data_IF_428119253066
#
_entry.id   IF_428119253066
#
_cell.length_a   1.000
_cell.length_b   1.000
_cell.length_c   1.000
_cell.angle_alpha   90.00
_cell.angle_beta   90.00
_cell.angle_gamma   90.00
#
_symmetry.space_group_name_H-M   'P 1'
#
loop_
_entity.id
_entity.type
_entity.pdbx_description
1 polymer ?
#
# COMPACT_ATOMS: atom_id res chain seq x y z
N UNK A 1 -22.19 -14.79 -56.72
CA UNK A 1 -21.80 -13.59 -56.82
C UNK A 1 -22.27 -12.39 -55.60
N UNK A 2 -21.63 -12.18 -54.78
CA UNK A 2 -22.20 -11.00 -53.48
C UNK A 2 -20.84 -11.08 -52.58
N UNK A 3 -19.91 -10.35 -52.99
CA UNK A 3 -18.86 -10.18 -52.06
C UNK A 3 -19.01 -8.62 -51.87
N UNK A 4 -18.43 -9.08 -50.22
CA UNK A 4 -18.15 -7.07 -50.01
C UNK A 4 -19.05 -6.31 -49.16
N UNK A 5 -19.40 -6.12 -47.72
CA UNK A 5 -18.34 -5.06 -47.43
C UNK A 5 -18.42 -5.28 -46.07
N UNK A 6 -16.71 -5.16 -45.76
CA UNK A 6 -16.50 -5.37 -44.48
C UNK A 6 -15.45 -3.73 -44.37
N UNK A 7 -15.91 -3.42 -43.23
CA UNK A 7 -15.72 -2.12 -42.58
C UNK A 7 -16.28 -2.20 -41.36
N UNK A 8 -16.07 -2.90 -39.96
CA UNK A 8 -16.33 -2.44 -38.69
C UNK A 8 -15.35 -1.33 -38.28
N UNK A 9 -15.80 0.03 -38.39
CA UNK A 9 -14.73 1.13 -38.42
C UNK A 9 -14.58 0.32 -36.58
N UNK A 10 -13.57 0.62 -36.25
CA UNK A 10 -12.63 0.21 -35.02
C UNK A 10 -13.19 1.17 -33.55
N UNK A 11 -14.11 1.48 -33.73
CA UNK A 11 -14.19 3.03 -32.71
C UNK A 11 -14.06 1.94 -30.72
N UNK A 12 -13.08 2.74 -30.29
CA UNK A 12 -12.89 2.20 -29.24
C UNK A 12 -14.55 2.99 -28.25
N UNK A 13 -15.19 2.12 -28.29
CA UNK A 13 -16.35 2.30 -26.93
C UNK A 13 -15.91 2.87 -25.26
N UNK A 14 -15.62 4.21 -25.16
CA UNK A 14 -15.33 4.76 -23.94
C UNK A 14 -16.74 5.08 -23.27
N UNK A 15 -17.21 4.75 -22.48
CA UNK A 15 -18.00 5.21 -21.80
C UNK A 15 -17.80 6.61 -20.91
N UNK A 16 -19.18 7.50 -20.43
CA UNK A 16 -18.70 8.84 -19.69
C UNK A 16 -18.34 8.38 -18.47
N UNK A 17 -19.10 7.65 -17.80
CA UNK A 17 -19.05 7.35 -16.25
C UNK A 17 -19.03 5.96 -16.29
N UNK A 18 -18.07 4.97 -14.90
CA UNK A 18 -17.96 4.08 -14.69
C UNK A 18 -19.12 4.06 -13.65
N UNK A 19 -20.07 2.58 -12.97
CA UNK A 19 -20.26 2.69 -11.47
C UNK A 19 -19.25 1.66 -10.74
N UNK A 20 -19.17 2.40 -9.34
CA UNK A 20 -18.36 1.50 -8.56
C UNK A 20 -19.83 1.12 -7.44
N UNK A 21 -19.81 -0.52 -7.76
CA UNK A 21 -20.92 -0.90 -6.91
C UNK A 21 -20.87 -1.25 -5.76
N UNK A 22 -19.42 -0.93 -4.66
CA UNK A 22 -19.58 -0.43 -3.71
C UNK A 22 -20.10 -1.63 -2.84
N UNK A 23 -20.69 -0.75 -1.76
CA UNK A 23 -21.06 -1.10 -0.41
C UNK A 23 -22.66 -1.49 -0.73
N UNK A 24 -23.16 -1.15 -1.59
CA UNK A 24 -24.89 -0.59 -1.99
C UNK A 24 -25.82 -1.83 -1.43
N UNK A 25 -25.19 -2.96 -1.11
CA UNK A 25 -26.07 -4.35 -1.02
C UNK A 25 -25.96 -4.50 0.62
N UNK A 26 -25.44 -3.40 1.61
CA UNK A 26 -24.97 -4.06 2.54
C UNK A 26 -25.87 -3.62 4.04
N UNK A 27 -26.52 -4.31 4.39
CA UNK A 27 -27.40 -3.43 5.44
C UNK A 27 -26.55 -2.61 6.42
N UNK A 28 -26.95 -1.57 6.92
CA UNK A 28 -26.43 -0.92 7.72
C UNK A 28 -24.86 -0.28 7.98
N UNK A 29 -24.93 -0.38 6.00
CA UNK A 29 -23.44 0.18 6.25
C UNK A 29 -22.79 1.28 6.24
N UNK A 30 -24.15 2.35 6.84
CA UNK A 30 -23.53 3.68 7.33
C UNK A 30 -22.58 4.06 8.31
N UNK A 31 -22.59 2.58 9.07
CA UNK A 31 -21.30 2.57 10.55
C UNK A 31 -20.18 1.83 9.51
N UNK A 32 -20.34 1.45 8.68
CA UNK A 32 -18.83 0.74 8.02
C UNK A 32 -18.12 2.28 7.55
N UNK A 33 -19.28 2.86 6.82
CA UNK A 33 -18.06 4.58 6.75
C UNK A 33 -17.79 5.22 7.50
N UNK A 34 -18.59 5.34 8.21
CA UNK A 34 -18.16 6.31 9.89
C UNK A 34 -16.56 5.18 10.50
N UNK A 35 -16.53 4.16 10.17
CA UNK A 35 -15.37 3.20 10.70
C UNK A 35 -14.38 3.64 9.76
N UNK A 36 -14.72 3.33 8.61
CA UNK A 36 -13.63 3.63 7.42
C UNK A 36 -13.08 5.52 7.48
N UNK A 37 -14.03 6.53 7.51
CA UNK A 37 -13.57 8.03 8.11
C UNK A 37 -12.27 8.04 9.16
N UNK A 38 -13.46 7.06 10.31
CA UNK A 38 -12.26 7.68 11.72
C UNK A 38 -10.65 6.40 11.13
N UNK A 39 -11.28 5.41 10.39
CA UNK A 39 -9.36 4.58 10.02
C UNK A 39 -8.54 5.77 9.00
N UNK A 40 -9.17 6.30 7.76
CA UNK A 40 -8.51 7.48 7.56
C UNK A 40 -8.25 8.71 8.01
N UNK A 41 -8.89 9.12 9.03
CA UNK A 41 -8.34 10.42 10.21
C UNK A 41 -7.33 9.87 10.56
N UNK A 42 -7.01 8.23 11.49
CA UNK A 42 -5.56 8.08 12.10
C UNK A 42 -4.77 8.00 11.04
N UNK A 43 -4.86 7.21 9.95
CA UNK A 43 -4.05 7.00 8.87
C UNK A 43 -3.05 8.23 8.23
N UNK A 44 -3.90 9.13 8.07
CA UNK A 44 -3.80 10.65 7.46
C UNK A 44 -2.66 11.35 9.11
N UNK A 45 -3.08 11.33 10.55
CA UNK A 45 -2.69 11.95 11.00
C UNK A 45 -1.56 11.60 11.62
N UNK A 46 -1.32 9.80 11.72
CA UNK A 46 -0.26 9.06 12.34
C UNK A 46 0.96 9.02 11.24
N UNK A 47 0.74 9.00 9.82
CA UNK A 47 1.43 8.71 8.79
C UNK A 47 2.16 10.26 8.91
N UNK A 48 1.40 11.68 8.25
CA UNK A 48 1.91 12.70 8.54
C UNK A 48 2.94 13.19 9.98
N UNK A 49 2.50 12.99 10.97
CA UNK A 49 3.51 13.02 12.20
C UNK A 49 4.32 12.15 12.21
N UNK A 50 4.60 11.12 11.91
CA UNK A 50 5.75 10.29 11.59
C UNK A 50 6.50 10.90 10.26
N UNK A 51 6.36 11.43 9.06
CA UNK A 51 6.94 12.10 8.31
C UNK A 51 7.14 13.72 8.83
N UNK A 52 6.45 14.53 9.37
CA UNK A 52 7.35 15.54 10.27
C UNK A 52 8.43 15.29 10.80
N UNK A 53 8.22 14.12 11.82
CA UNK A 53 9.21 14.01 12.97
C UNK A 53 10.43 13.84 12.16
N UNK A 54 10.37 12.83 11.00
CA UNK A 54 11.95 11.98 10.23
C UNK A 54 11.76 13.57 9.63
N UNK A 55 11.40 14.84 9.60
CA UNK A 55 12.06 15.89 8.82
C UNK A 55 12.18 16.78 9.46
N UNK A 56 11.68 16.87 11.33
CA UNK A 56 12.17 17.57 11.90
C UNK A 56 13.36 17.54 12.35
N UNK A 57 13.81 16.10 12.93
CA UNK A 57 14.77 15.55 13.74
C UNK A 57 15.64 15.08 12.93
N UNK A 58 17.24 15.93 12.45
CA UNK A 58 18.17 15.14 11.91
C UNK A 58 19.07 14.30 12.27
N UNK A 59 18.63 14.07 13.76
CA UNK A 59 18.85 12.96 14.58
C UNK A 59 18.49 11.83 13.68
N UNK A 60 17.43 11.89 12.94
CA UNK A 60 16.48 10.51 11.65
C UNK A 60 17.08 10.85 10.79
N UNK A 61 17.77 11.26 10.07
CA UNK A 61 18.28 11.63 8.91
C UNK A 61 19.12 10.45 8.43
N UNK A 62 18.40 9.02 8.94
CA UNK A 62 19.18 7.89 8.47
C UNK A 62 18.76 6.84 7.16
N UNK A 63 19.30 5.92 6.75
CA UNK A 63 18.82 5.14 5.84
C UNK A 63 17.19 4.52 5.91
N UNK A 64 17.48 3.93 7.29
CA UNK A 64 16.40 3.49 7.57
C UNK A 64 15.18 4.41 7.95
N UNK A 65 14.96 5.22 8.33
CA UNK A 65 13.73 6.61 8.38
C UNK A 65 13.81 7.04 6.95
N UNK A 66 14.66 7.24 5.42
CA UNK A 66 14.13 7.22 4.39
C UNK A 66 13.16 6.48 4.05
N UNK A 67 13.12 4.75 4.16
CA UNK A 67 12.76 3.91 4.01
C UNK A 67 10.98 4.08 5.04
N UNK A 68 10.97 4.13 5.46
CA UNK A 68 9.72 4.73 7.15
C UNK A 68 9.27 5.71 6.08
N UNK A 69 9.80 6.92 5.68
CA UNK A 69 9.10 8.12 5.10
C UNK A 69 8.67 7.79 3.70
N UNK A 70 8.89 6.73 3.28
CA UNK A 70 8.52 6.28 1.46
C UNK A 70 7.13 5.68 1.58
N UNK A 71 7.41 4.75 3.23
CA UNK A 71 6.08 3.65 3.48
C UNK A 71 4.95 4.46 4.10
N UNK A 72 4.87 5.61 5.65
CA UNK A 72 4.08 6.77 5.27
C UNK A 72 3.56 7.73 4.38
N UNK A 73 4.19 7.82 3.31
CA UNK A 73 4.07 8.85 2.08
C UNK A 73 3.28 7.83 1.38
N UNK A 74 3.76 6.43 0.93
CA UNK A 74 2.62 5.52 0.75
C UNK A 74 1.32 5.09 1.17
N UNK A 75 1.22 4.93 2.59
CA UNK A 75 0.06 5.03 3.29
C UNK A 75 -0.56 6.05 3.25
N UNK A 76 -0.32 7.21 3.32
CA UNK A 76 -1.46 8.38 2.92
C UNK A 76 -1.96 8.53 1.53
N UNK A 77 -0.93 7.76 0.29
CA UNK A 77 -1.54 8.16 -0.76
C UNK A 77 -2.76 7.27 -1.07
N UNK A 78 -2.07 6.03 -1.13
CA UNK A 78 -3.18 4.74 -1.17
C UNK A 78 -4.67 5.50 -0.07
N UNK A 79 -4.58 5.57 0.98
CA UNK A 79 -5.52 5.81 1.71
C UNK A 79 -5.90 7.18 1.46
N UNK A 80 -5.64 7.89 0.80
CA UNK A 80 -6.58 9.33 -0.10
C UNK A 80 -7.27 8.47 -1.37
N UNK A 81 -6.07 8.10 -2.03
CA UNK A 81 -6.72 7.20 -3.32
C UNK A 81 -8.31 6.56 -3.10
N UNK A 82 -8.32 5.49 -2.01
CA UNK A 82 -9.36 4.79 -1.71
C UNK A 82 -10.66 6.00 -1.18
N UNK A 83 -10.53 5.94 -0.05
CA UNK A 83 -11.41 6.35 1.09
C UNK A 83 -12.00 7.84 1.05
N UNK A 84 -11.72 8.72 0.39
CA UNK A 84 -12.37 10.23 -0.52
C UNK A 84 -13.59 9.61 -1.08
N UNK A 85 -13.34 8.48 -2.20
CA UNK A 85 -14.29 8.25 -2.99
C UNK A 85 -15.13 7.69 -2.14
N UNK A 86 -14.98 6.84 -1.62
CA UNK A 86 -15.85 5.80 -0.61
C UNK A 86 -16.72 6.58 0.36
N UNK A 87 -16.39 7.81 0.82
CA UNK A 87 -16.93 8.92 1.98
C UNK A 87 -17.88 9.53 0.71
N UNK A 88 -17.40 9.94 -0.68
CA UNK A 88 -18.20 11.43 -1.36
C UNK A 88 -19.08 9.90 -1.71
N UNK A 89 -19.30 8.65 -1.79
CA UNK A 89 -20.32 8.30 -2.83
C UNK A 89 -21.41 7.52 -1.34
N UNK A 90 -21.07 7.69 -0.05
CA UNK A 90 -22.03 7.86 0.87
C UNK A 90 -22.49 8.81 1.71
N UNK A 91 -21.86 10.25 1.19
CA UNK A 91 -22.65 11.28 1.74
C UNK A 91 -23.48 12.08 0.37
N UNK A 92 -23.10 11.74 -1.03
CA UNK A 92 -23.76 12.55 -1.61
C UNK A 92 -25.02 11.04 -2.80
N UNK A 93 -24.72 9.99 -2.30
CA UNK A 93 -25.10 8.57 -2.97
C UNK A 93 -25.03 8.81 -4.43
N UNK A 94 -23.83 9.00 -4.68
CA UNK A 94 -23.43 9.03 -6.15
C UNK A 94 -21.97 7.88 -6.21
N UNK A 95 -22.85 6.78 -6.62
CA UNK A 95 -22.02 5.70 -7.12
C UNK A 95 -20.82 5.86 -8.43
N UNK A 96 -21.46 7.48 -9.29
CA UNK A 96 -20.43 7.36 -10.61
C UNK A 96 -19.38 7.78 -10.05
N UNK A 97 -18.45 8.03 -10.86
CA UNK A 97 -17.27 8.40 -11.37
C UNK A 97 -16.44 8.38 -13.34
N UNK A 98 -16.19 9.57 -13.40
CA UNK A 98 -15.80 9.87 -14.85
C UNK A 98 -15.38 8.35 -15.38
N UNK A 99 -14.72 8.01 -16.17
CA UNK A 99 -13.78 7.45 -17.18
C UNK A 99 -12.37 7.80 -16.45
N UNK A 100 -12.00 9.37 -16.99
CA UNK A 100 -10.62 9.73 -16.22
C UNK A 100 -10.70 9.72 -14.94
N UNK A 101 -11.16 10.17 -14.21
CA UNK A 101 -11.13 9.90 -12.78
C UNK A 101 -10.81 8.70 -12.21
N UNK A 102 -11.90 7.73 -12.84
CA UNK A 102 -11.32 6.01 -12.35
C UNK A 102 -10.23 5.96 -12.78
N UNK A 103 -9.44 6.03 -14.10
CA UNK A 103 -8.26 5.50 -14.71
C UNK A 103 -7.00 5.98 -13.74
N UNK A 104 -7.30 7.49 -12.97
CA UNK A 104 -6.70 8.09 -11.94
C UNK A 104 -6.50 7.63 -10.54
N UNK A 105 -7.75 7.12 -10.14
CA UNK A 105 -8.22 5.75 -9.32
C UNK A 105 -7.77 5.18 -8.84
N UNK A 106 -7.05 4.13 -10.19
CA UNK A 106 -6.38 3.02 -10.67
C UNK A 106 -5.34 3.22 -10.45
N UNK A 107 -4.67 4.02 -11.09
CA UNK A 107 -3.22 4.80 -11.09
C UNK A 107 -2.59 4.49 -9.48
N UNK A 108 -3.44 5.40 -8.49
CA UNK A 108 -2.95 5.77 -7.50
C UNK A 108 -2.91 4.68 -6.43
N UNK A 109 -4.26 4.20 -6.25
CA UNK A 109 -4.05 2.39 -5.92
C UNK A 109 -2.96 1.50 -5.80
N UNK A 110 -2.92 1.37 -7.05
CA UNK A 110 -2.25 0.21 -7.32
C UNK A 110 -0.77 0.79 -6.91
N UNK A 111 -0.13 1.83 -7.70
CA UNK A 111 1.22 2.51 -7.10
C UNK A 111 1.50 2.87 -6.04
N UNK A 112 0.80 2.84 -5.15
CA UNK A 112 0.65 2.72 -3.67
C UNK A 112 0.98 1.65 -3.13
N UNK A 113 0.14 1.27 -3.81
CA UNK A 113 -0.02 -0.36 -2.54
C UNK A 113 1.07 -1.40 -3.01
N UNK A 114 1.87 -1.00 -4.29
CA UNK A 114 3.06 -1.87 -5.07
C UNK A 114 3.94 -0.94 -3.86
N UNK A 115 4.34 0.52 -3.95
CA UNK A 115 5.13 1.48 -3.17
C UNK A 115 5.17 0.48 -1.99
N UNK A 116 4.56 0.48 -1.33
CA UNK A 116 4.22 -0.29 0.35
C UNK A 116 5.12 -1.25 0.29
N UNK A 117 4.36 -2.65 -0.44
CA UNK A 117 5.10 -4.17 -0.52
C UNK A 117 6.60 -3.54 -0.73
N UNK A 118 7.07 -3.09 -1.95
CA UNK A 118 8.37 -2.75 -1.93
C UNK A 118 9.12 -2.61 -0.90
N UNK A 119 8.68 -1.61 -0.15
CA UNK A 119 9.40 -0.59 0.72
C UNK A 119 9.40 -1.36 1.77
N UNK A 120 8.40 -2.73 2.18
CA UNK A 120 8.47 -3.61 2.99
C UNK A 120 9.26 -4.55 3.23
N UNK A 121 9.82 -4.72 1.29
CA UNK A 121 11.11 -5.70 1.16
C UNK A 121 12.42 -5.40 1.57
N UNK A 122 12.49 -3.47 0.92
CA UNK A 122 13.39 -2.61 1.35
C UNK A 122 13.70 -2.86 2.65
N UNK A 123 12.93 -2.45 3.86
CA UNK A 123 13.10 -2.90 5.81
C UNK A 123 13.65 -4.66 5.71
N UNK A 124 12.93 -5.31 5.27
CA UNK A 124 14.05 -6.78 5.26
C UNK A 124 14.94 -6.77 4.95
N UNK A 125 15.37 -6.04 3.61
CA UNK A 125 16.94 -6.58 2.97
C UNK A 125 17.83 -5.59 4.15
N UNK A 126 17.57 -4.18 4.65
CA UNK A 126 18.21 -3.68 5.80
C UNK A 126 18.46 -4.39 7.05
N UNK A 127 17.52 -5.56 7.23
CA UNK A 127 17.48 -6.00 8.60
C UNK A 127 18.47 -7.15 8.45
N UNK A 128 18.43 -7.81 7.28
CA UNK A 128 19.07 -8.59 6.45
C UNK A 128 20.74 -8.28 6.43
N UNK A 129 20.99 -6.85 5.62
CA UNK A 129 22.26 -6.81 5.68
C UNK A 129 22.93 -6.52 7.53
N UNK A 130 22.18 -5.77 8.14
CA UNK A 130 22.62 -5.67 9.40
C UNK A 130 22.76 -6.57 10.76
N UNK A 131 21.80 -7.33 9.96
CA UNK A 131 22.38 -8.90 11.35
C UNK A 131 23.50 -9.60 11.03
N UNK A 132 23.34 -10.28 9.15
CA UNK A 132 23.83 -11.54 8.31
C UNK A 132 25.24 -10.97 7.89
N UNK A 133 25.38 -9.17 7.78
CA UNK A 133 26.59 -9.00 7.07
C UNK A 133 27.00 -7.40 7.98
N UNK A 134 26.56 -7.70 9.40
CA UNK A 134 27.22 -6.36 10.24
C UNK A 134 28.71 -5.57 9.73
N UNK A 135 29.54 -5.93 9.53
CA UNK A 135 31.16 -5.59 9.22
C UNK A 135 30.67 -4.70 7.98
N UNK A 136 30.02 -5.10 7.18
CA UNK A 136 29.87 -3.91 5.82
C UNK A 136 28.44 -2.99 5.83
N UNK A 137 27.81 -3.36 6.91
CA UNK A 137 26.34 -2.69 7.14
C UNK A 137 26.32 -1.06 6.56
N UNK A 138 27.23 -0.59 7.20
CA UNK A 138 27.49 1.19 7.02
C UNK A 138 27.90 1.55 5.73
N UNK A 139 28.59 0.28 4.87
CA UNK A 139 29.59 0.47 3.82
C UNK A 139 28.19 0.07 2.67
N UNK A 140 27.21 -0.49 2.66
CA UNK A 140 26.11 -0.72 1.83
C UNK A 140 25.33 -0.22 1.92
N UNK A 141 24.58 -0.32 3.13
CA UNK A 141 23.21 0.61 3.60
C UNK A 141 23.90 1.88 4.33
N UNK A 142 23.64 3.35 3.13
CA UNK A 142 23.77 4.85 3.26
C UNK A 142 23.24 5.14 2.82
N UNK A 143 22.68 6.51 3.12
CA UNK A 143 21.35 7.22 2.78
C UNK A 143 21.47 7.84 1.40
N UNK A 144 22.64 7.26 0.52
CA UNK A 144 22.93 7.91 -0.88
C UNK A 144 22.32 6.26 -1.80
N UNK A 145 22.90 5.37 -1.21
CA UNK A 145 22.71 3.82 -1.64
C UNK A 145 21.07 3.74 -1.69
N UNK A 146 20.15 4.17 -0.46
CA UNK A 146 18.91 3.71 -0.24
C UNK A 146 17.62 4.84 -1.12
N UNK A 147 18.60 5.36 -1.09
CA UNK A 147 17.81 6.99 -2.03
C UNK A 147 17.86 6.51 -3.39
N UNK A 148 19.08 5.77 -3.96
CA UNK A 148 19.38 5.34 -5.10
C UNK A 148 18.17 4.46 -5.64
N UNK A 149 18.36 3.43 -4.75
CA UNK A 149 17.36 2.18 -4.82
C UNK A 149 15.94 2.53 -4.66
N UNK A 150 15.49 3.22 -3.58
CA UNK A 150 13.87 3.74 -3.76
C UNK A 150 13.82 4.26 -5.22
N UNK A 151 14.98 5.66 -5.59
CA UNK A 151 14.36 6.15 -6.81
C UNK A 151 14.41 5.26 -8.18
N UNK A 152 14.92 4.63 -8.06
CA UNK A 152 14.87 2.92 -9.36
C UNK A 152 13.60 2.40 -9.29
N UNK A 153 13.10 2.01 -8.14
CA UNK A 153 11.90 1.50 -7.47
C UNK A 153 10.61 2.26 -7.92
N UNK A 154 10.77 3.13 -7.69
CA UNK A 154 9.70 4.16 -8.15
C UNK A 154 9.44 4.59 -9.71
N UNK A 155 11.13 4.60 -10.03
CA UNK A 155 10.66 4.80 -11.73
C UNK A 155 10.13 3.16 -12.14
N UNK A 156 10.56 2.15 -11.93
CA UNK A 156 10.21 1.07 -12.26
C UNK A 156 8.77 0.63 -12.10
N UNK A 157 8.14 0.86 -10.68
CA UNK A 157 6.46 0.82 -10.07
C UNK A 157 6.20 1.86 -11.09
N UNK A 158 6.21 2.76 -11.11
CA UNK A 158 5.40 4.15 -11.90
C UNK A 158 5.11 3.58 -13.77
N UNK A 159 6.58 3.39 -13.92
CA UNK A 159 6.49 2.72 -15.41
C UNK A 159 5.76 1.81 -15.76
N UNK A 160 5.51 0.36 -14.50
CA UNK A 160 4.91 -1.07 -15.38
C UNK A 160 2.78 -0.84 -14.85
N UNK A 161 3.16 0.73 -13.35
CA UNK A 161 1.35 1.01 -13.34
C UNK A 161 1.03 2.10 -14.44
N UNK A 162 1.69 2.77 -15.24
CA UNK A 162 1.76 3.65 -16.37
C UNK A 162 1.29 2.48 -17.23
N UNK A 163 1.97 2.01 -17.83
CA UNK A 163 1.73 0.72 -18.38
C UNK A 163 0.27 0.35 -18.83
N UNK A 164 0.23 -0.26 -17.52
CA UNK A 164 -0.72 -0.89 -16.91
C UNK A 164 -2.31 -0.42 -16.72
N UNK A 165 -2.14 1.34 -16.52
CA UNK A 165 -3.18 1.69 -17.09
C UNK A 165 -3.57 2.77 -18.34
N UNK A 166 -2.41 2.65 -18.73
CA UNK A 166 -2.73 2.68 -20.92
C UNK A 166 -2.80 1.78 -21.39
N UNK A 167 -3.17 0.05 -21.04
CA UNK A 167 -3.52 -0.97 -21.65
C UNK A 167 -5.10 -0.73 -21.17
N UNK A 168 -6.11 -0.06 -20.27
CA UNK A 168 -7.26 0.15 -20.15
C UNK A 168 -7.63 1.21 -21.12
N UNK A 169 -6.95 2.03 -21.90
CA UNK A 169 -7.64 2.65 -22.64
C UNK A 169 -8.10 2.57 -24.18
N UNK A 170 -6.75 1.02 -24.01
CA UNK A 170 -7.75 1.05 -25.20
C UNK A 170 -8.71 -0.48 -25.89
N UNK A 171 -9.15 -0.35 -24.60
CA UNK A 171 -10.40 -1.09 -24.17
C UNK A 171 -11.49 -0.54 -24.76
N UNK A 172 -12.71 -1.11 -25.08
CA UNK A 172 -13.83 -0.97 -25.93
C UNK A 172 -14.85 -1.65 -24.70
N UNK A 173 -15.56 -0.79 -23.92
CA UNK A 173 -16.39 -1.22 -22.75
C UNK A 173 -17.95 -1.29 -23.25
N UNK A 174 -18.49 -2.36 -23.65
CA UNK A 174 -19.74 -2.70 -24.48
C UNK A 174 -20.63 -3.83 -23.86
N UNK A 175 -19.85 -4.17 -22.45
CA UNK A 175 -21.09 -5.50 -21.48
C UNK A 175 -21.74 -4.53 -20.25
N UNK A 176 -20.71 -3.79 -20.03
CA UNK A 176 -21.36 -3.21 -18.64
C UNK A 176 -20.58 -1.85 -18.34
N UNK A 177 -21.08 -0.73 -17.46
CA UNK A 177 -20.22 0.28 -16.67
C UNK A 177 -20.10 -0.34 -15.27
N UNK A 178 -20.78 -1.25 -14.56
CA UNK A 178 -20.94 -1.73 -13.37
C UNK A 178 -19.64 -2.22 -12.88
N UNK A 179 -18.69 -1.35 -12.13
CA UNK A 179 -17.18 -2.32 -11.41
C UNK A 179 -17.91 -3.01 -10.31
N UNK A 180 -17.55 -4.05 -10.35
CA UNK A 180 -17.93 -5.19 -8.69
C UNK A 180 -16.29 -4.67 -8.23
N UNK A 181 -16.27 -3.73 -7.48
CA UNK A 181 -15.53 -3.08 -6.32
C UNK A 181 -16.12 -2.18 -5.64
N UNK A 182 -15.18 -1.91 -4.60
CA UNK A 182 -15.39 -0.62 -4.27
C UNK A 182 -14.41 0.64 -4.60
N UNK A 183 -13.52 0.75 -5.59
CA UNK A 183 -12.70 1.28 -6.26
C UNK A 183 -12.35 1.08 -7.61
N UNK A 184 -11.66 1.62 -8.60
CA UNK A 184 -11.54 1.17 -9.81
C UNK A 184 -10.86 0.72 -9.82
N UNK A 185 -10.68 -0.98 -9.71
CA UNK A 185 -9.67 -2.03 -9.70
C UNK A 185 -9.78 -2.32 -11.15
N UNK A 186 -8.53 -2.80 -11.30
CA UNK A 186 -7.61 -3.51 -12.87
C UNK A 186 -8.78 -4.79 -13.23
N UNK A 187 -8.79 -5.35 -12.48
CA UNK A 187 -9.45 -7.11 -13.26
C UNK A 187 -10.95 -6.54 -13.46
N UNK A 188 -11.85 -6.13 -12.64
CA UNK A 188 -13.27 -6.44 -12.80
C UNK A 188 -13.34 -5.09 -14.10
N UNK A 189 -12.54 -4.34 -13.99
CA UNK A 189 -12.67 -3.16 -15.12
C UNK A 189 -12.55 -3.80 -16.53
N UNK A 190 -10.80 -4.50 -16.34
CA UNK A 190 -10.75 -5.10 -18.08
C UNK A 190 -11.70 -5.99 -18.52
N UNK A 191 -12.34 -6.72 -17.40
CA UNK A 191 -13.36 -7.88 -17.49
C UNK A 191 -14.99 -7.30 -18.83
N UNK A 192 -14.92 -6.17 -18.32
CA UNK A 192 -16.15 -5.57 -18.79
C UNK A 192 -15.78 -5.30 -20.36
N UNK A 193 -14.97 -5.28 -20.88
CA UNK A 193 -14.37 -5.01 -22.48
C UNK A 193 -15.11 -6.24 -23.38
N UNK A 194 -15.24 -5.68 -24.59
CA UNK A 194 -15.68 -6.10 -25.12
C UNK A 194 -14.91 -6.62 -26.79
N UNK A 195 -13.43 -6.44 -26.88
CA UNK A 195 -12.14 -6.83 -27.02
C UNK A 195 -11.37 -7.07 -26.63
N UNK A 196 -10.18 -7.72 -26.86
CA UNK A 196 -9.53 -8.59 -26.82
C UNK A 196 -8.29 -7.63 -25.53
N UNK A 197 -8.61 -8.27 -24.28
CA UNK A 197 -8.09 -8.14 -23.24
C UNK A 197 -7.05 -8.64 -22.78
N UNK A 198 -6.50 -10.04 -23.19
CA UNK A 198 -5.63 -10.82 -22.94
C UNK A 198 -4.08 -9.90 -22.26
N UNK A 199 -3.83 -9.12 -22.97
CA UNK A 199 -2.41 -8.25 -22.62
C UNK A 199 -2.77 -7.92 -20.77
N UNK A 200 -3.97 -7.27 -20.47
CA UNK A 200 -4.76 -6.57 -19.40
C UNK A 200 -4.56 -7.73 -18.71
N UNK A 201 -5.02 -9.01 -18.64
CA UNK A 201 -4.73 -10.45 -18.06
C UNK A 201 -3.62 -11.22 -17.41
N UNK A 202 -2.60 -10.61 -18.59
CA UNK A 202 -1.19 -10.88 -18.44
C UNK A 202 -0.49 -9.91 -17.49
N UNK A 203 -0.95 -8.50 -17.91
CA UNK A 203 -0.27 -7.69 -16.96
C UNK A 203 -0.88 -7.44 -15.67
N UNK A 204 -2.09 -8.28 -15.23
CA UNK A 204 -2.46 -8.45 -13.48
C UNK A 204 -1.74 -9.52 -13.03
N UNK A 205 -1.44 -10.82 -13.85
CA UNK A 205 -0.68 -11.66 -13.44
C UNK A 205 0.50 -11.28 -12.91
N UNK A 206 1.14 -10.55 -13.80
CA UNK A 206 2.61 -10.10 -13.39
C UNK A 206 2.91 -9.22 -12.60
N UNK A 207 2.19 -8.15 -12.01
CA UNK A 207 1.84 -7.22 -10.95
C UNK A 207 1.70 -8.40 -9.91
N UNK A 208 0.70 -8.94 -9.98
CA UNK A 208 0.57 -10.23 -8.38
C UNK A 208 1.74 -10.81 -8.16
N UNK A 209 2.84 -11.63 -9.18
CA UNK A 209 3.83 -12.20 -8.99
C UNK A 209 5.33 -11.12 -8.77
N UNK A 210 5.16 -10.09 -9.25
CA UNK A 210 6.03 -8.82 -9.38
C UNK A 210 6.04 -8.30 -7.86
N UNK A 211 4.87 -7.79 -7.72
CA UNK A 211 4.27 -7.11 -6.62
C UNK A 211 4.34 -7.51 -5.21
N UNK A 212 3.77 -8.88 -5.04
CA UNK A 212 3.22 -9.82 -3.94
C UNK A 212 4.36 -10.53 -3.30
N UNK A 213 4.08 -11.81 -4.55
CA UNK A 213 4.72 -13.38 -4.54
C UNK A 213 6.39 -13.17 -4.43
N UNK A 214 6.98 -12.51 -5.26
CA UNK A 214 8.61 -11.77 -5.10
C UNK A 214 8.99 -10.96 -3.81
N UNK A 215 8.07 -9.96 -3.68
CA UNK A 215 8.53 -9.09 -2.35
C UNK A 215 8.08 -10.01 -1.05
N UNK A 216 7.42 -11.19 -0.71
CA UNK A 216 7.04 -12.02 0.08
C UNK A 216 8.01 -13.11 0.27
N UNK A 217 8.68 -13.48 -1.40
CA UNK A 217 9.62 -14.72 -1.20
C UNK A 217 10.78 -13.67 -0.60
N UNK A 218 11.35 -12.57 -1.44
CA UNK A 218 12.61 -12.18 -0.81
C UNK A 218 12.46 -12.12 0.80
N UNK A 219 11.52 -11.27 1.52
CA UNK A 219 11.01 -11.24 2.87
C UNK A 219 11.79 -12.33 3.31
N UNK A 220 10.62 -13.44 3.14
CA UNK A 220 11.09 -14.86 3.66
C UNK A 220 12.56 -15.34 3.80
N UNK A 221 12.98 -15.17 2.14
CA UNK A 221 14.63 -15.64 2.27
C UNK A 221 15.21 -15.29 3.20
N UNK A 222 14.77 -13.70 3.38
CA UNK A 222 16.01 -12.55 4.41
C UNK A 222 15.38 -12.95 5.62
N UNK A 223 14.46 -13.29 5.94
CA UNK A 223 14.30 -13.68 8.09
C UNK A 223 14.69 -14.89 7.41
N UNK A 224 14.87 -16.38 6.75
CA UNK A 224 15.57 -17.23 7.12
C UNK A 224 16.76 -17.70 6.84
N UNK A 225 17.58 -16.74 6.38
CA UNK A 225 18.69 -16.25 6.84
C UNK A 225 19.18 -15.27 8.07
N UNK A 226 18.41 -14.63 8.58
CA UNK A 226 18.18 -13.82 9.99
C UNK A 226 18.49 -14.68 10.78
N UNK A 227 17.38 -16.49 10.79
CA UNK A 227 17.41 -16.69 11.70
C UNK A 227 18.69 -17.83 11.77
N UNK A 228 19.39 -18.17 10.57
CA UNK A 228 19.96 -19.19 10.71
C UNK A 228 21.51 -18.14 11.31
N UNK A 229 21.79 -16.67 11.32
CA UNK A 229 22.50 -16.07 11.72
C UNK A 229 22.74 -16.05 13.42
N UNK A 230 21.23 -15.89 13.35
CA UNK A 230 20.84 -15.83 15.19
C UNK A 230 21.55 -16.97 15.69
N UNK A 231 21.01 -18.21 15.37
CA UNK A 231 21.83 -19.34 15.73
C UNK A 231 23.16 -19.51 16.09
N UNK A 232 24.03 -18.53 15.13
CA UNK A 232 25.15 -18.16 15.52
C UNK A 232 25.64 -17.61 16.32
N UNK A 233 25.24 -16.67 17.17
CA UNK A 233 24.94 -15.68 18.21
C UNK A 233 24.94 -16.55 19.25
N UNK A 234 26.38 -16.38 19.99
CA UNK A 234 26.79 -17.54 21.44
C UNK A 234 25.83 -17.11 22.58
N UNK A 235 25.62 -15.90 22.38
CA UNK A 235 24.74 -15.11 23.95
C UNK A 235 23.36 -15.07 23.74
N UNK A 236 22.56 -15.50 24.82
CA UNK A 236 21.38 -15.24 24.60
C UNK A 236 20.28 -13.87 24.50
N UNK A 237 21.15 -13.23 25.19
CA UNK A 237 21.03 -11.25 25.41
C UNK A 237 21.15 -11.06 23.92
N UNK A 238 22.25 -11.47 22.99
CA UNK A 238 21.98 -10.99 21.58
C UNK A 238 21.34 -11.41 20.65
N UNK A 239 20.65 -12.51 21.13
CA UNK A 239 19.30 -13.16 20.30
C UNK A 239 18.44 -12.51 20.66
N UNK A 240 17.83 -12.24 21.50
CA UNK A 240 16.96 -11.46 21.83
C UNK A 240 16.75 -9.98 21.55
N UNK A 241 17.77 -9.56 21.89
CA UNK A 241 18.08 -8.33 21.10
C UNK A 241 17.74 -7.72 19.71
N UNK A 242 18.47 -8.97 18.71
CA UNK A 242 18.07 -9.27 17.13
C UNK A 242 16.85 -9.45 17.00
N UNK A 243 16.07 -10.45 18.22
CA UNK A 243 14.70 -10.92 17.68
C UNK A 243 13.47 -9.49 17.54
N UNK A 244 13.82 -9.03 18.94
CA UNK A 244 13.11 -7.65 19.29
C UNK A 244 13.25 -6.41 18.20
N UNK A 245 14.38 -6.29 17.05
CA UNK A 245 14.53 -5.37 16.35
C UNK A 245 13.73 -6.11 15.21
N UNK A 246 13.68 -7.17 14.98
CA UNK A 246 13.20 -7.87 13.81
C UNK A 246 11.41 -7.77 13.97
N UNK A 247 10.72 -8.12 15.52
CA UNK A 247 9.36 -8.56 15.23
C UNK A 247 8.40 -6.89 14.60
N UNK A 248 9.11 -5.74 15.09
CA UNK A 248 8.10 -4.38 14.39
C UNK A 248 8.48 -5.01 13.03
N UNK A 249 8.99 -5.33 12.40
CA UNK A 249 8.81 -5.52 10.92
C UNK A 249 8.07 -6.35 10.90
N UNK A 250 8.34 -7.91 11.03
CA UNK A 250 7.42 -8.51 10.94
C UNK A 250 5.86 -8.50 11.32
N UNK A 251 5.59 -7.67 11.97
CA UNK A 251 4.00 -7.41 12.34
C UNK A 251 3.73 -6.85 11.51
N UNK A 252 4.09 -5.36 10.63
CA UNK A 252 4.03 -4.51 9.45
C UNK A 252 3.96 -6.09 8.11
N UNK A 253 4.45 -7.00 8.15
CA UNK A 253 4.64 -7.43 6.84
C UNK A 253 3.35 -9.05 7.17
N UNK A 254 2.88 -8.93 8.11
CA UNK A 254 2.13 -10.20 8.67
C UNK A 254 0.39 -9.12 8.22
N UNK A 255 0.87 -7.52 8.73
CA UNK A 255 -0.73 -6.83 9.16
C UNK A 255 -1.18 -6.77 7.42
N UNK A 256 -0.04 -6.20 6.57
CA UNK A 256 0.42 -6.31 4.64
C UNK A 256 -0.14 -7.30 4.16
N UNK A 257 0.17 -8.73 4.21
CA UNK A 257 -0.13 -9.53 3.12
C UNK A 257 -1.18 -10.61 3.69
N UNK A 258 -0.86 -10.46 4.66
CA UNK A 258 -2.04 -12.24 5.64
C UNK A 258 -3.66 -11.69 4.86
N UNK A 259 -3.95 -10.14 5.14
CA UNK A 259 -5.00 -10.12 4.39
C UNK A 259 -4.99 -9.86 2.50
N UNK A 260 -4.15 -9.45 2.35
CA UNK A 260 -3.76 -9.34 0.64
C UNK A 260 -4.45 -10.93 0.27
N UNK A 261 -3.27 -11.61 0.54
CA UNK A 261 -3.02 -13.04 -0.19
C UNK A 261 -4.33 -13.69 0.48
N UNK A 262 -4.88 -13.78 1.72
CA UNK A 262 -6.53 -14.38 2.08
C UNK A 262 -7.17 -13.85 0.98
N UNK A 263 -7.34 -12.43 0.83
CA UNK A 263 -8.40 -12.22 -0.20
C UNK A 263 -8.31 -13.37 -1.96
N UNK A 264 -6.64 -12.74 -2.37
CA UNK A 264 -6.67 -13.66 -3.88
C UNK A 264 -6.72 -15.16 -3.60
N UNK A 265 -6.31 -15.97 -2.76
CA UNK A 265 -6.73 -17.15 -2.50
C UNK A 265 -8.14 -17.66 -2.72
N UNK A 266 -8.88 -16.81 -1.79
CA UNK A 266 -10.28 -16.95 -1.86
C UNK A 266 -11.19 -16.27 -2.81
N UNK A 267 -10.34 -15.44 -3.70
CA UNK A 267 -11.44 -15.62 -4.64
C UNK A 267 -11.22 -16.33 -5.79
N UNK A 268 -9.67 -17.00 -5.47
CA UNK A 268 -10.03 -18.56 -6.53
C UNK A 268 -10.19 -19.84 -6.27
N UNK A 269 -10.45 -19.74 -4.29
CA UNK A 269 -11.28 -21.28 -4.33
C UNK A 269 -11.82 -21.61 -3.55
N UNK A 270 -12.62 -20.14 -3.13
CA UNK A 270 -14.31 -20.58 -3.00
C UNK A 270 -15.15 -19.61 -3.29
N UNK A 271 -16.14 -19.82 -3.84
CA UNK A 271 -17.51 -19.16 -4.38
C UNK A 271 -17.86 -17.94 -2.57
N UNK A 272 -16.96 -16.89 -2.60
CA UNK A 272 -17.03 -15.88 -1.35
C UNK A 272 -18.29 -14.94 -2.04
N UNK A 273 -19.61 -14.57 -0.93
CA UNK A 273 -20.45 -13.96 -1.18
C UNK A 273 -19.66 -12.04 -1.56
N UNK A 274 -20.51 -11.33 -2.75
CA UNK A 274 -19.79 -10.38 -3.24
C UNK A 274 -19.33 -9.22 -1.69
N UNK A 275 -20.61 -9.56 -0.75
CA UNK A 275 -20.06 -8.27 0.26
C UNK A 275 -19.53 -8.55 0.93
N UNK A 276 -18.80 -9.88 1.72
CA UNK A 276 -17.61 -10.30 2.35
C UNK A 276 -15.96 -10.02 1.85
N UNK A 277 -16.27 -10.33 0.46
CA UNK A 277 -14.88 -9.95 -0.45
C UNK A 277 -15.04 -8.60 -0.57
N UNK A 278 -16.08 -7.29 -0.47
CA UNK A 278 -15.79 -6.21 -0.88
C UNK A 278 -15.24 -5.69 0.74
N UNK A 279 -15.66 -5.91 1.41
CA UNK A 279 -15.82 -5.99 2.66
C UNK A 279 -14.00 -6.25 3.39
N UNK A 280 -14.02 -7.34 3.17
CA UNK A 280 -12.41 -7.95 2.88
C UNK A 280 -11.29 -6.80 2.67
N UNK A 281 -11.55 -6.87 1.36
CA UNK A 281 -10.40 -5.89 0.26
C UNK A 281 -10.29 -4.77 1.12
N UNK A 282 -11.74 -4.23 1.48
CA UNK A 282 -11.65 -2.32 2.15
C UNK A 282 -10.64 -2.73 3.14
N UNK A 283 -10.76 -3.77 4.07
CA UNK A 283 -9.90 -3.89 5.26
C UNK A 283 -8.87 -4.02 4.78
N UNK A 284 -8.64 -5.20 3.60
CA UNK A 284 -6.99 -5.38 3.73
C UNK A 284 -6.25 -4.13 3.28
N UNK A 285 -6.53 -2.84 2.45
CA UNK A 285 -6.18 -1.92 2.15
C UNK A 285 -6.66 -0.88 3.40
N UNK A 286 -7.46 -1.12 4.32
CA UNK A 286 -7.29 0.45 5.59
C UNK A 286 -6.55 0.39 6.54
N UNK A 287 -6.19 -1.30 7.02
CA UNK A 287 -6.09 -1.90 8.55
C UNK A 287 -4.06 -1.34 8.20
N UNK A 288 -3.38 -1.74 7.41
CA UNK A 288 -1.79 -1.62 7.64
C UNK A 288 -1.68 -0.16 7.05
N UNK A 289 -2.16 0.60 6.66
CA UNK A 289 -1.41 2.19 6.32
C UNK A 289 -2.09 2.52 7.97
N UNK A 290 -2.99 2.28 8.65
CA UNK A 290 -3.33 2.76 10.09
C UNK A 290 -2.25 2.53 11.33
N UNK A 291 -1.91 1.32 11.21
CA UNK A 291 -1.38 0.38 11.92
C UNK A 291 0.37 0.91 11.93
N UNK A 292 0.52 0.74 10.41
CA UNK A 292 2.34 1.27 10.55
C UNK A 292 2.80 2.09 11.12
N UNK A 293 2.26 3.70 11.31
CA UNK A 293 2.65 4.32 12.73
C UNK A 293 2.84 3.98 13.69
N UNK A 294 1.97 3.33 14.15
CA UNK A 294 2.00 2.83 15.58
C UNK A 294 2.73 1.69 15.74
N UNK A 295 3.56 1.06 14.95
CA UNK A 295 4.32 -0.01 14.96
C UNK A 295 5.92 0.41 14.73
N UNK A 296 5.99 1.71 13.71
CA UNK A 296 7.16 2.07 13.94
C UNK A 296 7.31 2.76 15.43
N UNK A 297 6.31 4.17 15.94
CA UNK A 297 6.20 4.56 17.21
C UNK A 297 6.29 3.87 18.18
N UNK A 298 5.74 3.21 18.57
CA UNK A 298 5.60 2.53 19.74
C UNK A 298 6.85 1.43 19.94
N UNK A 299 7.82 0.99 18.83
CA UNK A 299 8.80 -0.12 18.62
C UNK A 299 10.13 0.85 18.49
N UNK A 300 10.43 2.35 18.08
CA UNK A 300 11.45 3.01 18.27
C UNK A 300 11.87 4.09 19.33
N UNK A 301 13.10 3.37 19.38
CA UNK A 301 12.91 4.23 20.77
C UNK A 301 13.38 5.62 20.64
N UNK A 302 13.68 5.85 19.75
CA UNK A 302 14.50 7.12 18.83
C UNK A 302 13.35 8.39 18.68
N UNK A 303 12.28 7.90 17.97
CA UNK A 303 10.83 8.35 17.74
C UNK A 303 10.33 8.67 19.11
N UNK A 304 9.99 7.49 20.13
CA UNK A 304 9.61 7.57 21.33
C UNK A 304 10.65 9.33 22.23
N UNK A 305 11.87 9.41 22.61
CA UNK A 305 12.98 10.07 23.06
C UNK A 305 12.30 11.82 21.86
N UNK A 306 11.76 11.54 20.65
CA UNK A 306 11.89 12.82 20.09
C UNK A 306 10.98 13.57 21.00
N UNK A 307 9.22 12.63 21.67
CA UNK A 307 8.13 12.65 21.59
C UNK A 307 7.92 13.06 22.90
N UNK A 308 9.15 12.18 23.73
CA UNK A 308 9.15 12.69 25.19
C UNK A 308 10.21 14.73 25.30
N UNK A 309 11.06 14.25 24.76
CA UNK A 309 12.20 15.87 24.52
C UNK A 309 10.90 16.92 23.95
N UNK A 310 9.35 16.46 23.05
CA UNK A 310 9.16 17.75 22.80
C UNK A 310 7.88 17.87 23.80
N UNK A 311 7.43 16.93 24.39
CA UNK A 311 6.29 16.94 25.57
C UNK A 311 7.03 17.93 26.75
N UNK A 312 8.73 17.34 27.45
CA UNK A 312 9.59 18.06 28.28
C UNK A 312 9.42 19.51 27.79
N UNK A 313 9.96 20.01 26.52
CA UNK A 313 9.86 21.57 26.07
C UNK A 313 8.36 22.39 25.93
N UNK A 314 7.28 21.54 26.11
CA UNK A 314 6.08 22.37 25.94
C UNK A 314 5.81 22.54 27.32
N UNK A 315 5.73 21.54 27.78
CA UNK A 315 6.01 21.61 29.15
C UNK A 315 6.91 22.79 29.78
N UNK A 316 8.15 22.92 30.05
CA UNK A 316 9.05 23.94 29.92
C UNK A 316 8.63 25.18 29.76
N UNK A 317 7.94 25.69 28.63
CA UNK A 317 7.17 26.91 27.84
C UNK A 317 6.00 27.12 28.40
N UNK A 318 5.47 26.24 28.62
CA UNK A 318 3.77 26.10 29.60
C UNK A 318 4.28 26.65 31.33
N UNK A 319 5.41 26.07 31.75
CA UNK A 319 5.29 26.96 32.97
C UNK A 319 6.25 28.36 33.03
N UNK A 320 6.60 28.43 31.95
CA UNK A 320 7.42 30.26 32.01
C UNK A 320 6.00 31.25 31.33
N UNK A 321 5.31 30.57 31.20
CA UNK A 321 4.16 31.56 30.56
C UNK A 321 2.97 31.36 31.85
N UNK A 322 3.10 31.06 33.14
CA UNK A 322 2.10 30.78 34.20
C UNK A 322 2.70 32.55 34.86
N UNK A 323 2.15 33.39 34.78
CA UNK A 323 2.31 35.02 35.29
C UNK A 323 2.09 34.47 37.04
N UNK A 324 3.21 34.82 38.15
CA UNK A 324 3.32 35.23 39.45
C UNK A 324 1.65 35.61 39.87
#
# INVERSE_FOLDING_TARGET
MTSSMNSSSNFIVRPMSFIISGFSSIPNIKYYYVFLSFIYTATVLGNLFVMVIIYVDQNLHTPKYLVIFNLAMADLGESTALIPKVIETFLFNTQEISYGACLANLFFVFFFNCMQSITLTLLAYDRFVAICVPLRYKSIVTNASMAVILTVLWLFDLTIILFTVALITRLSFCKSTVIDSYFCDHGPMYRLACNDNSLNAVMAIFNIVTFIFLPLTLIGLSYACILVSLFKIASWEGRLKALKTCSSHLILVLVFYIPLVSTYIAARTTSIHRDVRIINTSLSYAIPPMLNPIVYSLNTAEIKDFVRKMFRRKRHNVIETIPN
#
